data_IF_175073959247
#
_entry.id   IF_175073959247
#
_cell.length_a   1.000
_cell.length_b   1.000
_cell.length_c   1.000
_cell.angle_alpha   90.00
_cell.angle_beta   90.00
_cell.angle_gamma   90.00
#
_symmetry.space_group_name_H-M   'P 1'
#
loop_
_entity.id
_entity.type
_entity.pdbx_description
1 polymer ?
#
# COMPACT_ATOMS: atom_id res chain seq x y z
N UNK A 1 -17.21 18.89 10.56
CA UNK A 1 -17.08 17.38 11.15
C UNK A 1 -15.72 17.45 12.34
N UNK A 2 -16.41 18.04 13.56
CA UNK A 2 -14.90 18.74 14.74
C UNK A 2 -14.28 17.35 14.80
N UNK A 3 -12.92 17.52 15.09
CA UNK A 3 -11.83 16.82 15.65
C UNK A 3 -11.97 15.99 16.76
N UNK A 4 -13.00 15.94 17.11
CA UNK A 4 -13.75 14.54 18.50
C UNK A 4 -14.43 13.64 17.39
N UNK A 5 -15.37 14.08 16.55
CA UNK A 5 -15.89 12.78 16.12
C UNK A 5 -15.23 11.65 14.88
N UNK A 6 -13.64 12.51 14.34
CA UNK A 6 -13.13 11.91 14.21
C UNK A 6 -12.01 10.47 14.74
N UNK A 7 -11.69 10.89 15.90
CA UNK A 7 -10.99 10.51 17.02
C UNK A 7 -12.22 9.63 17.31
N UNK A 8 -13.43 10.05 17.99
CA UNK A 8 -14.25 9.38 18.34
C UNK A 8 -14.45 7.64 17.09
N UNK A 9 -14.91 8.27 15.80
CA UNK A 9 -14.65 7.23 15.13
C UNK A 9 -13.97 5.82 14.74
N UNK A 10 -12.45 6.42 14.89
CA UNK A 10 -11.47 5.46 15.08
C UNK A 10 -10.92 5.07 16.11
N UNK A 11 -11.52 5.48 17.50
CA UNK A 11 -11.79 4.37 18.90
C UNK A 11 -12.63 3.57 18.73
N UNK A 12 -14.11 3.56 17.77
CA UNK A 12 -14.92 2.90 17.90
C UNK A 12 -14.45 1.91 16.44
N UNK A 13 -13.90 1.95 15.69
CA UNK A 13 -13.28 0.91 14.71
C UNK A 13 -12.37 0.11 15.81
N UNK A 14 -11.31 0.56 16.45
CA UNK A 14 -10.46 0.00 17.45
C UNK A 14 -11.07 -0.75 18.45
N UNK A 15 -12.10 -0.70 18.87
CA UNK A 15 -13.01 -1.54 19.74
C UNK A 15 -13.26 -2.57 19.36
N UNK A 16 -14.25 -1.97 17.98
CA UNK A 16 -14.95 -3.62 17.19
C UNK A 16 -13.55 -4.61 16.57
N UNK A 17 -12.79 -3.66 16.54
CA UNK A 17 -11.39 -5.15 16.21
C UNK A 17 -10.84 -5.81 17.72
N UNK A 18 -10.77 -5.63 18.79
CA UNK A 18 -10.51 -5.82 20.02
C UNK A 18 -12.02 -7.27 20.49
N UNK A 19 -12.76 -6.31 19.94
CA UNK A 19 -14.02 -7.68 20.44
C UNK A 19 -13.87 -8.92 19.22
N UNK A 20 -13.30 -8.33 18.30
CA UNK A 20 -13.27 -9.78 17.55
C UNK A 20 -12.01 -10.27 17.36
N UNK A 21 -11.20 -10.25 18.64
CA UNK A 21 -9.89 -11.02 18.93
C UNK A 21 -10.38 -11.55 20.05
N UNK A 22 -11.43 -12.38 20.47
CA UNK A 22 -11.68 -13.07 21.77
C UNK A 22 -10.65 -14.27 21.73
N UNK A 23 -10.59 -14.31 23.27
CA UNK A 23 -9.17 -15.30 24.12
C UNK A 23 -9.72 -16.57 23.14
N UNK A 24 -8.89 -17.51 22.33
CA UNK A 24 -8.93 -18.85 22.39
C UNK A 24 -7.84 -19.28 22.32
N UNK A 25 -7.37 -18.85 23.98
CA UNK A 25 -6.20 -19.91 24.58
C UNK A 25 -6.91 -21.37 24.76
N UNK A 26 -6.25 -22.05 23.81
CA UNK A 26 -6.04 -23.77 24.60
C UNK A 26 -6.89 -24.69 24.76
N UNK A 27 -7.11 -25.78 24.29
CA UNK A 27 -7.05 -26.66 23.95
C UNK A 27 -7.68 -27.97 22.80
N UNK A 28 -6.78 -29.23 22.30
CA UNK A 28 -7.08 -29.89 21.47
C UNK A 28 -7.22 -30.58 20.13
N UNK A 29 -6.38 -30.93 19.94
CA UNK A 29 -6.63 -31.53 18.37
C UNK A 29 -7.86 -31.86 17.99
N UNK A 30 -8.04 -31.29 16.07
CA UNK A 30 -9.20 -31.78 15.55
C UNK A 30 -8.79 -31.19 14.48
N UNK A 31 -9.33 -32.04 13.19
CA UNK A 31 -9.41 -31.81 11.69
C UNK A 31 -10.22 -30.72 11.98
N UNK A 32 -10.28 -29.44 11.30
CA UNK A 32 -11.42 -28.93 10.85
C UNK A 32 -11.11 -28.26 9.17
N UNK A 33 -11.39 -29.03 7.97
CA UNK A 33 -12.69 -28.45 7.31
C UNK A 33 -13.22 -27.45 7.44
N UNK A 34 -13.33 -26.69 5.84
CA UNK A 34 -13.31 -25.32 5.39
C UNK A 34 -14.24 -24.47 6.94
N UNK A 35 -13.65 -23.13 6.94
CA UNK A 35 -14.11 -22.37 7.28
C UNK A 35 -14.11 -20.91 5.96
N UNK A 36 -15.11 -20.98 5.21
CA UNK A 36 -15.70 -19.75 4.27
C UNK A 36 -16.27 -18.58 4.57
N UNK A 37 -15.54 -18.03 5.35
CA UNK A 37 -16.33 -16.94 6.03
C UNK A 37 -15.27 -15.22 6.71
N UNK A 38 -14.26 -15.32 6.92
CA UNK A 38 -13.01 -14.47 7.82
C UNK A 38 -12.27 -14.24 6.38
N UNK A 39 -11.81 -13.14 6.20
CA UNK A 39 -10.65 -13.05 5.36
C UNK A 39 -9.25 -12.93 6.68
N UNK A 40 -8.19 -13.06 6.39
CA UNK A 40 -7.36 -13.49 7.38
C UNK A 40 -6.98 -12.10 7.55
N UNK A 41 -6.50 -11.99 8.76
CA UNK A 41 -6.66 -10.66 9.67
C UNK A 41 -5.52 -9.34 8.98
N UNK A 42 -4.04 -10.13 8.41
CA UNK A 42 -3.58 -9.03 7.54
C UNK A 42 -4.26 -8.66 6.11
N UNK A 43 -5.21 -9.44 5.95
CA UNK A 43 -6.19 -8.63 3.93
C UNK A 43 -7.12 -7.96 5.17
N UNK A 44 -7.86 -8.15 5.79
CA UNK A 44 -8.16 -7.33 6.70
C UNK A 44 -7.82 -6.34 6.71
N UNK A 45 -6.39 -6.33 7.83
CA UNK A 45 -6.02 -4.33 8.02
C UNK A 45 -5.59 -4.02 7.07
N UNK A 46 -5.00 -4.89 5.83
CA UNK A 46 -4.49 -3.95 4.27
C UNK A 46 -5.58 -3.19 3.49
N UNK A 47 -6.87 -3.86 3.50
CA UNK A 47 -7.87 -3.11 3.00
C UNK A 47 -8.52 -1.86 3.89
N UNK A 48 -8.31 -1.81 5.31
CA UNK A 48 -8.37 -0.19 6.40
C UNK A 48 -7.54 0.38 5.83
N UNK A 49 -6.02 -0.40 5.73
CA UNK A 49 -4.88 0.44 5.56
C UNK A 49 -4.74 1.37 3.94
N UNK A 50 -5.18 0.47 2.73
CA UNK A 50 -5.57 1.27 1.97
C UNK A 50 -6.82 2.07 1.87
N UNK A 51 -8.07 1.96 2.32
CA UNK A 51 -8.85 2.77 2.67
C UNK A 51 -8.51 4.01 3.47
N UNK A 52 -8.60 4.07 4.05
CA UNK A 52 -7.73 5.03 5.26
C UNK A 52 -6.72 5.86 4.67
N UNK A 53 -5.70 5.47 3.86
CA UNK A 53 -4.70 6.13 3.67
C UNK A 53 -4.33 6.36 1.85
N UNK A 54 -4.58 5.41 1.10
CA UNK A 54 -4.18 5.36 -0.06
C UNK A 54 -5.42 6.08 -0.75
N UNK A 55 -7.29 5.86 -0.63
CA UNK A 55 -7.96 6.20 -0.98
C UNK A 55 -7.98 7.56 -1.43
N UNK A 56 -7.68 8.48 0.07
CA UNK A 56 -7.61 9.72 0.24
C UNK A 56 -6.51 10.16 -0.48
N UNK A 57 -5.57 9.85 -0.64
CA UNK A 57 -4.45 10.16 -1.46
C UNK A 57 -4.37 10.35 -3.01
N UNK A 58 -5.00 9.11 -3.11
CA UNK A 58 -5.95 9.36 -4.67
C UNK A 58 -7.22 10.22 -5.27
N UNK A 59 -7.98 10.47 -4.23
CA UNK A 59 -8.93 11.83 -4.60
C UNK A 59 -7.89 12.60 -3.98
N UNK A 60 -7.17 13.18 -3.86
CA UNK A 60 -5.93 14.20 -3.39
C UNK A 60 -5.87 14.44 -5.27
N UNK A 61 -4.57 13.35 -5.30
CA UNK A 61 -4.57 13.76 -7.12
C UNK A 61 -5.44 13.52 -7.62
N UNK A 62 -6.57 13.66 -7.84
CA UNK A 62 -7.72 13.78 -8.81
C UNK A 62 -8.43 15.53 -8.37
N UNK A 63 -8.29 16.05 -7.08
CA UNK A 63 -8.40 17.04 -7.26
C UNK A 63 -7.41 18.42 -7.62
N UNK A 64 -6.48 17.46 -7.14
CA UNK A 64 -5.28 18.60 -7.86
C UNK A 64 -5.25 18.43 -9.69
N UNK A 65 -5.65 17.55 -10.28
CA UNK A 65 -5.97 17.73 -11.64
C UNK A 65 -4.78 17.47 -12.71
N UNK A 66 -4.54 17.76 -13.95
CA UNK A 66 -3.74 17.08 -14.87
C UNK A 66 -3.59 16.03 -14.74
N UNK A 67 -1.46 15.94 -14.64
CA UNK A 67 -0.97 14.74 -14.89
C UNK A 67 -1.46 14.11 -13.98
N UNK A 68 -1.41 13.99 -12.67
CA UNK A 68 -1.64 13.93 -11.22
C UNK A 68 -2.86 13.46 -11.76
N UNK A 69 -3.95 13.74 -12.19
CA UNK A 69 -5.15 13.16 -11.97
C UNK A 69 -5.28 11.76 -13.15
N UNK A 70 -4.07 11.80 -14.09
CA UNK A 70 -4.15 10.69 -15.04
C UNK A 70 -2.95 9.39 -14.00
N UNK A 71 -2.02 9.93 -13.54
CA UNK A 71 -1.12 9.24 -12.81
C UNK A 71 -1.52 8.68 -11.40
N UNK A 72 -2.56 9.09 -11.04
CA UNK A 72 -3.42 8.33 -9.87
C UNK A 72 -3.54 6.93 -10.54
N UNK A 73 -4.17 6.26 -11.28
CA UNK A 73 -4.46 4.85 -11.74
C UNK A 73 -2.76 3.95 -11.69
N UNK A 74 -2.16 4.78 -11.85
CA UNK A 74 -0.76 3.57 -11.21
C UNK A 74 -0.52 3.25 -10.06
N UNK A 75 -0.52 4.53 -9.05
CA UNK A 75 -0.72 4.42 -7.48
C UNK A 75 -1.96 3.35 -7.19
N UNK A 76 -2.76 3.71 -7.75
CA UNK A 76 -4.66 2.90 -7.76
C UNK A 76 -3.88 1.46 -7.71
N UNK A 77 -3.39 1.20 -9.62
CA UNK A 77 -3.28 -0.48 -9.47
C UNK A 77 -1.89 -1.42 -8.78
N UNK A 78 -0.64 -0.05 -8.63
CA UNK A 78 0.19 -0.70 -7.72
C UNK A 78 -0.21 -1.14 -6.41
N UNK A 79 -0.84 -0.42 -5.52
CA UNK A 79 -1.43 -0.75 -4.48
C UNK A 79 -2.57 -1.58 -4.10
N UNK A 80 -3.84 -2.09 -5.48
CA UNK A 80 -4.01 -3.11 -5.93
C UNK A 80 -3.81 -4.39 -5.73
N UNK A 81 -2.52 -4.06 -6.92
CA UNK A 81 -1.40 -5.48 -6.93
C UNK A 81 -0.91 -5.70 -5.67
N UNK A 82 0.19 -5.12 -4.73
CA UNK A 82 0.05 -5.54 -3.32
C UNK A 82 -0.71 -6.05 -2.27
N UNK A 83 -2.27 -5.76 -2.20
CA UNK A 83 -3.17 -6.27 -1.72
C UNK A 83 -3.54 -7.30 -2.01
N UNK A 84 -3.51 -7.88 -3.70
CA UNK A 84 -3.44 -9.12 -3.93
C UNK A 84 -2.55 -10.10 -3.63
N UNK A 85 -1.43 -9.63 -3.56
CA UNK A 85 -0.04 -10.36 -3.22
C UNK A 85 0.03 -10.82 -1.80
N UNK A 86 -0.75 -9.72 -1.27
CA UNK A 86 -0.67 -10.48 0.40
C UNK A 86 -1.99 -11.52 0.69
N UNK A 87 -3.43 -11.16 -0.45
CA UNK A 87 -3.98 -11.82 -0.08
C UNK A 87 -3.68 -13.42 -0.80
N UNK A 88 -3.24 -13.49 -1.60
CA UNK A 88 -2.15 -14.72 -1.86
C UNK A 88 -1.26 -15.73 -1.20
N UNK A 89 -0.65 -14.41 -0.50
CA UNK A 89 0.14 -15.23 0.31
C UNK A 89 -0.59 -15.77 1.80
N UNK A 90 -1.54 -15.00 2.29
CA UNK A 90 -1.97 -15.71 3.29
C UNK A 90 -2.70 -16.75 3.43
N UNK A 91 -3.18 -17.54 1.77
CA UNK A 91 -3.74 -18.82 1.38
C UNK A 91 -2.76 -19.91 0.96
N UNK A 92 -1.19 -19.32 0.29
CA UNK A 92 -0.76 -19.70 0.11
C UNK A 92 0.82 -20.26 0.29
N UNK A 93 1.58 -21.02 0.38
CA UNK A 93 2.68 -21.17 1.06
C UNK A 93 3.77 -20.38 -0.45
N UNK A 94 5.08 -19.81 0.42
CA UNK A 94 6.07 -19.11 -0.59
C UNK A 94 6.35 -20.14 -1.77
N UNK A 95 6.39 -18.84 -2.86
CA UNK A 95 7.11 -19.72 -4.48
C UNK A 95 8.00 -20.27 -4.46
N UNK A 96 8.26 -21.37 -5.06
CA UNK A 96 9.71 -21.87 -5.38
C UNK A 96 11.01 -21.17 -5.51
N UNK A 97 10.98 -20.34 -5.92
CA UNK A 97 12.28 -19.41 -6.38
C UNK A 97 12.00 -17.86 -6.08
N UNK A 98 12.26 -16.98 -6.37
CA UNK A 98 12.30 -15.69 -6.62
C UNK A 98 12.10 -14.76 -7.68
N UNK A 99 12.46 -15.90 -8.91
CA UNK A 99 11.76 -15.94 -10.15
C UNK A 99 9.96 -15.84 -10.29
N UNK A 100 9.71 -16.80 -9.31
CA UNK A 100 7.97 -17.20 -9.56
C UNK A 100 7.65 -16.36 -8.31
N UNK A 101 8.02 -15.41 -7.71
CA UNK A 101 7.89 -14.39 -6.97
C UNK A 101 7.65 -12.68 -7.75
N UNK A 102 8.80 -12.71 -8.70
CA UNK A 102 9.21 -11.65 -9.87
C UNK A 102 7.68 -12.03 -10.95
N UNK A 103 7.88 -12.97 -11.23
CA UNK A 103 6.22 -13.49 -12.30
C UNK A 103 5.05 -13.00 -11.29
N UNK A 104 4.29 -13.99 -10.15
CA UNK A 104 3.67 -13.13 -9.67
C UNK A 104 3.58 -12.10 -9.49
N UNK A 105 4.27 -10.90 -8.72
CA UNK A 105 4.33 -8.80 -8.85
C UNK A 105 4.00 -8.82 -10.33
N UNK A 106 4.86 -9.49 -11.26
CA UNK A 106 4.00 -8.77 -12.87
C UNK A 106 2.85 -9.34 -12.76
N UNK A 107 1.85 -10.46 -13.01
CA UNK A 107 0.72 -10.36 -12.75
C UNK A 107 -0.16 -10.16 -11.83
N UNK A 108 0.17 -9.61 -10.88
CA UNK A 108 -0.76 -8.84 -9.45
C UNK A 108 -0.68 -7.34 -10.48
N UNK A 109 -0.24 -7.18 -11.27
CA UNK A 109 -0.33 -5.58 -12.11
C UNK A 109 0.66 -4.68 -11.20
N UNK A 110 1.55 -4.97 -10.37
CA UNK A 110 2.74 -3.80 -9.70
C UNK A 110 3.75 -3.79 -10.86
N UNK A 111 4.54 -4.88 -11.60
CA UNK A 111 4.97 -4.58 -12.86
C UNK A 111 4.90 -3.40 -13.30
N UNK A 112 3.26 -3.44 -14.45
CA UNK A 112 2.72 -2.74 -15.30
C UNK A 112 2.84 -1.50 -14.62
N UNK A 113 2.32 -1.30 -13.20
CA UNK A 113 2.43 -0.05 -12.48
C UNK A 113 3.42 0.52 -12.69
N UNK A 114 4.20 0.01 -12.15
CA UNK A 114 5.73 1.16 -12.01
C UNK A 114 6.45 1.30 -13.71
N UNK A 115 6.56 0.48 -14.27
CA UNK A 115 6.85 0.64 -15.52
C UNK A 115 5.92 1.75 -16.15
N UNK A 116 4.51 1.96 -15.89
CA UNK A 116 3.87 2.92 -16.60
C UNK A 116 4.04 4.17 -16.06
N UNK A 117 3.99 4.05 -14.53
CA UNK A 117 4.37 5.04 -13.94
C UNK A 117 6.03 6.16 -14.47
N UNK A 118 6.79 5.22 -14.23
CA UNK A 118 7.88 5.80 -15.00
C UNK A 118 8.07 6.40 -16.88
N UNK A 119 7.31 5.68 -17.27
CA UNK A 119 7.17 5.99 -19.09
C UNK A 119 5.81 7.44 -18.75
N UNK A 120 5.34 7.01 -17.93
CA UNK A 120 4.70 8.44 -18.29
C UNK A 120 5.49 9.72 -17.39
N UNK A 121 5.83 9.69 -16.16
CA UNK A 121 6.96 10.57 -15.87
C UNK A 121 7.90 10.93 -16.59
N UNK A 122 8.35 10.00 -17.69
CA UNK A 122 9.44 10.58 -19.03
C UNK A 122 9.07 11.16 -19.83
N UNK A 123 7.74 11.07 -19.95
CA UNK A 123 6.67 11.65 -21.10
C UNK A 123 6.51 12.54 -20.91
N UNK A 124 5.83 13.06 -19.46
CA UNK A 124 5.56 14.74 -19.03
C UNK A 124 6.45 15.33 -18.47
N UNK A 125 7.96 15.02 -18.88
CA UNK A 125 9.28 15.70 -18.18
C UNK A 125 9.08 17.18 -17.31
N UNK A 126 7.96 17.95 -18.60
CA UNK A 126 7.88 19.09 -19.18
C UNK A 126 6.47 19.87 -18.10
N UNK A 127 5.87 18.53 -17.32
CA UNK A 127 4.95 19.18 -16.68
C UNK A 127 4.99 20.53 -15.70
N UNK A 128 4.03 20.94 -15.22
CA UNK A 128 3.85 22.09 -14.09
C UNK A 128 4.25 20.95 -13.13
N UNK A 129 3.44 19.85 -12.87
CA UNK A 129 3.45 18.88 -11.72
C UNK A 129 4.31 17.69 -11.87
N UNK A 130 5.83 17.95 -12.89
CA UNK A 130 6.91 17.31 -12.86
C UNK A 130 7.54 16.59 -11.00
N UNK A 131 7.54 17.67 -10.39
CA UNK A 131 7.72 17.24 -9.09
C UNK A 131 6.65 15.57 -8.79
N UNK A 132 5.84 16.04 -8.81
CA UNK A 132 4.93 15.33 -8.11
C UNK A 132 4.59 13.98 -9.00
N UNK A 133 4.83 13.65 -10.38
CA UNK A 133 4.90 12.51 -11.23
C UNK A 133 6.36 11.91 -10.07
N UNK A 134 7.75 12.72 -10.12
CA UNK A 134 8.72 11.78 -9.76
C UNK A 134 8.12 11.56 -8.12
N UNK A 135 7.35 12.25 -7.58
CA UNK A 135 7.32 11.37 -6.16
C UNK A 135 6.38 10.16 -6.70
N UNK A 136 5.66 9.92 -7.24
CA UNK A 136 4.48 9.10 -8.04
C UNK A 136 5.52 7.59 -8.31
N UNK A 137 6.44 7.68 -8.94
CA UNK A 137 7.07 6.53 -9.98
C UNK A 137 8.48 6.67 -8.61
N UNK A 138 8.89 7.50 -7.93
CA UNK A 138 10.13 7.16 -7.38
C UNK A 138 9.33 6.38 -5.82
N UNK A 139 8.24 6.66 -5.61
CA UNK A 139 7.41 6.19 -3.81
C UNK A 139 6.93 5.00 -3.98
N UNK A 140 6.49 5.17 -5.50
CA UNK A 140 5.40 3.49 -5.89
C UNK A 140 6.10 2.58 -5.85
N UNK A 141 7.65 2.76 -6.07
CA UNK A 141 8.38 1.23 -5.07
C UNK A 141 8.16 1.07 -3.99
N UNK A 142 7.62 1.52 -3.13
CA UNK A 142 7.53 1.02 -1.73
C UNK A 142 6.72 -0.20 -2.10
N UNK A 143 5.89 -0.54 -3.14
CA UNK A 143 5.06 -1.82 -2.88
C UNK A 143 5.91 -3.08 -3.69
N UNK A 144 7.31 -2.79 -3.58
CA UNK A 144 8.61 -3.92 -3.96
C UNK A 144 8.54 -4.49 -2.64
N UNK A 145 8.59 -3.97 -1.30
CA UNK A 145 8.75 -4.27 -0.22
C UNK A 145 8.61 -6.08 -0.31
N UNK A 146 7.31 -6.41 -0.36
CA UNK A 146 7.37 -8.40 -0.54
C UNK A 146 8.93 -8.58 -1.01
N UNK A 147 9.56 -8.24 -1.82
CA UNK A 147 10.53 -9.09 -1.96
C UNK A 147 12.28 -8.75 -1.43
N UNK A 148 11.92 -8.11 -0.48
CA UNK A 148 13.03 -7.73 0.59
C UNK A 148 12.72 -8.13 1.69
N UNK A 149 14.06 -9.03 2.67
CA UNK A 149 13.99 -9.58 3.84
C UNK A 149 13.50 -8.52 5.50
N UNK A 150 14.11 -7.50 4.51
CA UNK A 150 14.20 -6.41 5.85
C UNK A 150 12.67 -5.10 5.59
N UNK A 151 11.93 -5.97 4.99
CA UNK A 151 10.61 -5.03 4.88
C UNK A 151 10.03 -3.73 5.21
N UNK A 152 10.10 -3.83 6.73
CA UNK A 152 9.85 -2.65 7.45
C UNK A 152 10.64 -1.56 7.22
N UNK A 153 12.31 -2.05 7.10
CA UNK A 153 13.10 -1.16 7.24
C UNK A 153 13.25 -0.32 5.38
N UNK A 154 13.09 -1.23 4.58
CA UNK A 154 12.93 -1.16 3.21
C UNK A 154 11.31 -0.08 2.99
N UNK A 155 10.06 -0.46 3.83
CA UNK A 155 9.24 0.85 3.39
C UNK A 155 9.54 2.03 4.26
N UNK A 156 10.42 2.11 4.99
CA UNK A 156 10.69 3.65 5.96
C UNK A 156 11.76 4.29 5.29
N UNK A 157 12.62 3.53 4.66
CA UNK A 157 13.36 4.38 3.39
C UNK A 157 12.66 5.01 2.38
N UNK A 158 11.52 4.54 2.35
CA UNK A 158 10.64 5.51 1.22
C UNK A 158 10.43 6.87 0.89
N UNK A 159 10.21 7.31 2.14
CA UNK A 159 9.89 8.73 2.36
C UNK A 159 11.13 9.24 2.26
N UNK A 160 12.59 9.43 2.22
CA UNK A 160 13.66 9.25 2.01
C UNK A 160 13.74 9.74 0.32
N UNK A 161 13.49 8.36 -0.26
CA UNK A 161 13.38 8.59 -1.82
C UNK A 161 12.66 9.67 -2.29
N UNK A 162 11.51 10.06 -1.64
CA UNK A 162 10.35 10.90 -2.29
C UNK A 162 10.52 12.64 -1.76
N UNK A 163 11.60 12.61 -0.67
CA UNK A 163 12.02 13.72 -0.46
C UNK A 163 12.33 15.06 -0.87
N UNK A 164 13.01 15.09 -1.35
CA UNK A 164 13.94 15.90 -2.20
C UNK A 164 12.34 16.77 -3.15
N UNK A 165 11.50 15.47 -3.46
CA UNK A 165 10.77 16.24 -4.84
C UNK A 165 8.98 16.90 -4.09
N UNK A 166 9.36 15.93 -2.95
CA UNK A 166 8.03 16.91 -2.06
C UNK A 166 9.00 17.66 -1.35
N UNK A 167 9.70 18.18 -1.16
CA UNK A 167 10.35 19.70 -0.64
C UNK A 167 10.08 20.85 -1.68
N UNK A 168 10.22 20.12 -3.06
CA UNK A 168 10.02 21.17 -4.72
C UNK A 168 8.92 21.72 -4.64
N UNK A 169 7.95 20.33 -4.06
CA UNK A 169 5.94 20.45 -4.54
C UNK A 169 6.05 21.54 -3.37
N UNK A 170 6.70 21.26 -1.99
CA UNK A 170 5.88 22.82 -0.70
C UNK A 170 6.25 24.32 -1.55
N UNK A 171 7.68 24.16 -1.70
CA UNK A 171 8.05 25.39 -2.24
C UNK A 171 7.79 26.16 -3.45
N UNK A 172 7.17 25.21 -4.89
CA UNK A 172 6.69 25.74 -5.90
C UNK A 172 5.71 26.07 -6.08
N UNK A 173 4.51 25.70 -4.85
CA UNK A 173 3.25 25.86 -5.03
C UNK A 173 2.81 26.82 -3.78
N UNK A 174 3.64 27.07 -2.84
CA UNK A 174 3.68 28.15 -1.79
C UNK A 174 2.95 29.66 -2.13
N UNK A 175 1.92 29.55 -1.85
CA UNK A 175 0.79 31.35 -2.31
C UNK A 175 0.03 31.02 -3.83
N UNK A 176 0.14 29.62 -4.14
CA UNK A 176 -0.77 29.62 -5.13
C UNK A 176 -2.20 29.38 -4.27
N UNK A 177 -3.62 29.64 -5.00
CA UNK A 177 -4.21 29.63 -4.77
C UNK A 177 -5.33 27.52 -4.44
N UNK A 178 -4.26 26.76 -4.36
CA UNK A 178 -4.27 25.35 -4.34
C UNK A 178 -3.10 24.84 -3.68
N UNK A 179 -2.22 25.89 -3.12
CA UNK A 179 -1.38 25.77 -2.31
C UNK A 179 -1.62 24.26 -0.93
N UNK A 180 -2.87 24.72 -0.19
CA UNK A 180 -3.51 23.39 0.71
C UNK A 180 -3.43 22.32 -0.27
N UNK A 181 -3.85 22.03 -0.95
CA UNK A 181 -4.00 20.75 -2.12
C UNK A 181 -2.51 19.83 -2.25
N UNK A 182 -1.70 20.60 -2.52
CA UNK A 182 -0.51 20.30 -2.77
C UNK A 182 0.50 19.95 -1.44
N UNK A 183 0.29 20.32 -0.39
CA UNK A 183 0.41 20.09 0.89
C UNK A 183 -0.18 18.99 1.47
N UNK A 184 -1.54 18.98 1.32
CA UNK A 184 -2.10 17.69 1.31
C UNK A 184 -1.93 16.25 0.63
N UNK A 185 -1.25 16.81 -0.39
CA UNK A 185 -0.84 15.16 -0.93
C UNK A 185 0.93 15.13 -0.74
N UNK A 186 1.56 15.92 -0.62
CA UNK A 186 2.65 15.86 -0.01
C UNK A 186 2.67 15.01 1.40
N UNK A 187 1.50 15.34 2.34
CA UNK A 187 1.99 14.62 3.70
C UNK A 187 0.60 13.45 3.54
N UNK A 188 -0.41 12.93 2.83
CA UNK A 188 -0.72 11.79 2.67
C UNK A 188 0.34 10.75 2.20
N UNK A 189 0.89 11.50 1.16
CA UNK A 189 1.95 10.51 0.44
C UNK A 189 2.99 9.97 1.77
N UNK A 190 3.30 10.93 2.83
CA UNK A 190 4.40 10.40 3.60
C UNK A 190 3.11 9.43 4.41
N UNK A 191 1.83 10.00 5.04
CA UNK A 191 1.30 9.36 5.91
C UNK A 191 1.20 7.64 5.40
N UNK A 192 0.78 7.57 3.99
CA UNK A 192 1.10 6.23 3.47
C UNK A 192 1.95 5.17 3.43
N UNK A 193 3.26 6.23 3.33
CA UNK A 193 4.24 5.22 3.53
C UNK A 193 4.59 5.01 4.99
N UNK A 194 4.28 5.90 6.19
CA UNK A 194 4.33 5.38 7.51
C UNK A 194 3.57 4.39 7.89
N UNK A 195 2.09 4.76 7.85
CA UNK A 195 1.39 3.58 7.69
C UNK A 195 1.37 1.99 7.41
N UNK A 196 2.24 2.20 5.84
CA UNK A 196 2.13 1.25 5.37
C UNK A 196 3.27 0.52 5.97
N UNK A 197 4.32 1.10 7.16
CA UNK A 197 5.13 0.60 7.96
C UNK A 197 4.56 -0.21 8.96
N UNK A 198 4.10 0.56 9.86
CA UNK A 198 3.06 -0.10 10.34
C UNK A 198 2.35 -1.63 10.36
N UNK A 199 1.65 -1.39 9.26
CA UNK A 199 1.19 -2.40 9.22
C UNK A 199 2.02 -3.62 8.40
N UNK A 200 2.84 -3.54 8.24
CA UNK A 200 4.00 -4.63 7.38
C UNK A 200 4.73 -5.13 9.08
N UNK A 201 5.15 -3.83 9.92
CA UNK A 201 5.98 -4.42 11.40
C UNK A 201 4.75 -5.69 11.68
N UNK A 202 3.54 -5.14 11.91
CA UNK A 202 2.74 -6.14 12.66
C UNK A 202 2.41 -7.57 12.03
N UNK A 203 2.33 -6.99 10.67
CA UNK A 203 1.94 -8.51 9.99
C UNK A 203 2.93 -9.44 9.01
N UNK A 204 4.30 -8.65 9.08
CA UNK A 204 4.85 -9.20 7.64
C UNK A 204 6.70 -8.30 8.03
N UNK A 205 6.97 -8.53 9.45
CA UNK A 205 8.03 -7.80 10.22
C UNK A 205 8.99 -8.39 9.64
N UNK A 206 9.50 -9.65 9.42
CA UNK A 206 10.88 -10.13 8.17
C UNK A 206 10.26 -10.45 6.93
N UNK A 207 9.76 -9.86 6.37
CA UNK A 207 9.20 -10.14 5.04
C UNK A 207 7.41 -10.26 4.35
N UNK A 208 7.23 -10.72 3.30
CA UNK A 208 6.04 -11.02 3.35
C UNK A 208 5.69 -12.45 3.95
N UNK A 209 4.64 -12.38 4.76
CA UNK A 209 4.38 -13.70 5.52
C UNK A 209 3.23 -14.83 4.60
N UNK A 210 3.80 -15.67 4.68
CA UNK A 210 3.46 -16.91 3.80
C UNK A 210 2.54 -18.39 4.57
N UNK A 211 1.68 -18.10 4.05
CA UNK A 211 1.05 -19.65 4.83
C UNK A 211 1.67 -20.78 4.57
N UNK A 212 1.85 -21.52 6.11
CA UNK A 212 2.56 -22.45 5.91
C UNK A 212 1.87 -24.40 5.76
N UNK A 213 0.46 -23.84 5.53
CA UNK A 213 -0.26 -24.57 5.22
C UNK A 213 -1.10 -24.92 3.40
N UNK A 214 -0.38 -24.03 2.79
CA UNK A 214 -1.04 -24.01 1.51
C UNK A 214 -0.14 -24.39 0.24
N UNK A 215 -0.90 -24.80 -1.07
CA UNK A 215 -0.27 -24.81 -1.61
C UNK A 215 0.73 -23.72 -2.45
N UNK A 216 1.65 -24.20 -3.39
CA UNK A 216 2.75 -23.26 -3.78
C UNK A 216 2.21 -22.01 -4.42
N UNK A 217 2.74 -20.66 -3.95
CA UNK A 217 2.20 -20.25 -4.76
C UNK A 217 2.79 -19.69 -6.16
N UNK A 218 1.89 -19.39 -7.39
CA UNK A 218 1.90 -19.13 -8.15
C UNK A 218 1.29 -17.90 -9.21
N UNK A 219 2.05 -17.48 -10.32
CA UNK A 219 1.12 -16.80 -11.24
C UNK A 219 -0.06 -16.53 -11.33
N UNK A 220 -0.31 -18.13 -11.84
CA UNK A 220 -1.87 -18.20 -12.16
C UNK A 220 -2.93 -18.12 -10.59
N UNK A 221 -2.33 -17.87 -9.81
CA UNK A 221 -3.14 -18.07 -7.68
C UNK A 221 -3.55 -16.63 -8.00
N UNK A 222 -3.50 -15.57 -8.48
CA UNK A 222 -3.49 -14.47 -8.54
C UNK A 222 -5.48 -14.59 -9.31
N UNK A 223 -6.10 -14.81 -8.16
CA UNK A 223 -7.40 -14.82 -9.33
C UNK A 223 -8.22 -13.05 -8.99
#
# INVERSE_FOLDING_TARGET
MTQAQDILSRLEKCVSRLEKIDFSSSSGGGKSSGNAGSSAPQVVAYDDYYSSHVVPLLETCKKIGGDLASAKSFIEAGFQGLGRVIKLSSTHSKPSSDAVLGEILEKSGIGSALSSSADFRFKNFKSPLANHLYVVEEGLKVVLWPTSTTAVSYVKEMVNAVQFYTNKILTSTKGNNDAELHKSFVSQWKNAIEELAVYVKEYHMSGLNWSKSGEKATPNALK
#
